data_IF_085111065684
#
_entry.id   IF_085111065684
#
_cell.length_a   1.000
_cell.length_b   1.000
_cell.length_c   1.000
_cell.angle_alpha   90.00
_cell.angle_beta   90.00
_cell.angle_gamma   90.00
#
_symmetry.space_group_name_H-M   'P 1'
#
loop_
_entity.id
_entity.type
_entity.pdbx_description
1 polymer ?
#
# COMPACT_ATOMS: atom_id res chain seq x y z
N UNK A 1 3.77 -7.29 19.13
CA UNK A 1 4.41 -7.52 18.36
C UNK A 1 5.59 -6.30 18.19
N UNK A 2 7.09 -7.15 18.57
CA UNK A 2 8.23 -6.29 18.38
C UNK A 2 8.13 -5.74 16.99
N UNK A 3 7.89 -4.38 16.70
CA UNK A 3 8.67 -4.14 15.11
C UNK A 3 9.90 -3.28 15.11
N UNK A 4 10.42 -4.20 14.54
CA UNK A 4 12.15 -3.81 13.70
C UNK A 4 11.90 -3.02 12.79
N UNK A 5 12.20 -1.76 12.49
CA UNK A 5 12.18 -0.69 12.00
C UNK A 5 13.19 -1.07 10.81
N UNK A 6 14.03 -2.10 11.19
CA UNK A 6 15.10 -2.52 10.00
C UNK A 6 14.62 -3.29 8.74
N UNK A 7 13.76 -4.24 9.56
CA UNK A 7 12.90 -5.58 8.59
C UNK A 7 12.06 -4.78 8.02
N UNK A 8 11.28 -4.10 8.86
CA UNK A 8 10.29 -3.36 8.01
C UNK A 8 10.93 -2.34 6.68
N UNK A 9 12.01 -1.54 6.71
CA UNK A 9 12.70 -1.32 5.63
C UNK A 9 12.92 -1.91 4.25
N UNK A 10 14.04 -3.27 4.82
CA UNK A 10 13.91 -4.05 3.83
C UNK A 10 12.69 -5.06 3.27
N UNK A 11 11.58 -5.18 4.25
CA UNK A 11 10.63 -5.28 3.39
C UNK A 11 9.74 -4.52 2.52
N UNK A 12 9.87 -2.78 2.86
CA UNK A 12 8.87 -2.03 1.72
C UNK A 12 10.18 -2.09 0.37
N UNK A 13 11.44 -2.19 0.77
CA UNK A 13 12.04 -2.33 -0.24
C UNK A 13 11.82 -3.28 -1.21
N UNK A 14 11.73 -4.75 -1.02
CA UNK A 14 11.39 -5.74 -1.79
C UNK A 14 9.50 -5.60 -2.28
N UNK A 15 8.81 -4.98 -1.68
CA UNK A 15 7.21 -4.34 -2.43
C UNK A 15 7.80 -3.33 -3.35
N UNK A 16 8.45 -2.84 -3.24
CA UNK A 16 9.19 -1.20 -4.43
C UNK A 16 9.45 -2.15 -5.97
N UNK A 17 10.94 -3.29 -5.25
CA UNK A 17 11.53 -4.24 -6.60
C UNK A 17 10.41 -4.56 -7.18
N UNK A 18 9.88 -5.35 -6.52
CA UNK A 18 8.32 -6.55 -6.97
C UNK A 18 7.18 -5.59 -8.11
N UNK A 19 7.16 -4.42 -7.06
CA UNK A 19 6.53 -3.18 -8.03
C UNK A 19 7.16 -2.64 -9.48
N UNK A 20 7.98 -2.33 -9.42
CA UNK A 20 8.54 -1.84 -10.58
C UNK A 20 9.31 -2.93 -11.46
N UNK A 21 9.38 -4.15 -11.31
CA UNK A 21 9.86 -5.55 -11.92
C UNK A 21 8.13 -5.69 -12.55
N UNK A 22 7.25 -5.29 -11.70
CA UNK A 22 5.98 -6.40 -12.86
C UNK A 22 5.50 -4.74 -13.58
N UNK A 23 6.20 -4.05 -12.91
CA UNK A 23 5.52 -2.20 -14.05
C UNK A 23 6.12 -2.56 -15.27
N UNK A 24 7.09 -2.64 -15.96
CA UNK A 24 8.26 -3.17 -16.68
C UNK A 24 8.93 -1.35 -16.32
N UNK A 25 8.81 -0.38 -15.79
CA UNK A 25 9.52 0.77 -15.59
C UNK A 25 10.62 0.69 -15.01
N UNK A 26 11.90 0.78 -14.86
CA UNK A 26 13.14 0.95 -14.12
C UNK A 26 13.09 2.11 -13.32
N UNK A 27 12.15 3.06 -12.66
CA UNK A 27 11.88 4.31 -12.02
C UNK A 27 10.43 4.33 -11.21
N UNK A 28 9.95 4.99 -10.35
CA UNK A 28 8.59 5.22 -9.73
C UNK A 28 8.85 6.76 -10.17
N UNK A 29 7.79 6.86 -11.16
CA UNK A 29 7.47 8.25 -11.77
C UNK A 29 6.81 9.27 -11.20
N UNK A 30 6.78 10.65 -11.21
CA UNK A 30 6.46 11.45 -10.08
C UNK A 30 4.78 11.46 -9.60
N UNK A 31 3.97 10.81 -10.91
CA UNK A 31 2.64 10.23 -10.28
C UNK A 31 2.52 9.57 -9.42
N UNK A 32 2.96 8.24 -9.53
CA UNK A 32 3.61 6.85 -8.26
C UNK A 32 3.63 8.07 -7.13
N UNK A 33 4.87 8.48 -7.12
CA UNK A 33 5.12 9.26 -5.62
C UNK A 33 4.27 9.62 -5.20
N UNK A 34 3.64 10.92 -6.02
CA UNK A 34 2.66 11.27 -5.28
C UNK A 34 1.21 10.37 -4.70
N UNK A 35 1.12 9.37 -5.52
CA UNK A 35 0.12 8.37 -4.79
C UNK A 35 0.55 7.55 -3.65
N UNK A 36 1.83 7.57 -3.58
CA UNK A 36 2.76 6.56 -2.42
C UNK A 36 2.34 7.80 -1.45
N UNK A 37 2.71 8.99 -1.40
CA UNK A 37 2.58 10.23 -0.05
C UNK A 37 1.09 10.26 -0.12
N UNK A 38 -0.19 10.56 -1.04
CA UNK A 38 -1.29 10.67 -0.36
C UNK A 38 -1.98 9.27 0.17
N UNK A 39 -1.61 8.28 0.25
CA UNK A 39 -1.77 7.19 0.86
C UNK A 39 -1.30 7.00 1.83
N UNK A 40 0.22 6.92 2.19
CA UNK A 40 0.91 7.42 3.55
C UNK A 40 0.03 8.04 4.40
N UNK A 41 -0.83 9.25 3.97
CA UNK A 41 -1.49 10.36 4.66
C UNK A 41 -2.68 10.09 4.66
N UNK A 42 -3.28 9.40 3.92
CA UNK A 42 -4.76 8.75 4.02
C UNK A 42 -4.56 7.76 5.36
N UNK A 43 -3.56 6.82 5.19
CA UNK A 43 -3.36 5.45 6.58
C UNK A 43 -3.36 6.22 7.74
N UNK A 44 -2.61 7.44 7.86
CA UNK A 44 -2.43 8.19 9.09
C UNK A 44 -3.24 8.91 9.68
N UNK A 45 -4.50 9.41 9.30
CA UNK A 45 -5.32 10.47 9.53
C UNK A 45 -6.88 9.47 9.19
N UNK A 46 -6.95 8.72 8.38
CA UNK A 46 -8.42 7.74 8.37
C UNK A 46 -7.95 6.16 8.67
N UNK A 47 -6.99 5.57 9.04
CA UNK A 47 -6.91 4.90 9.24
C UNK A 47 -7.18 3.77 7.88
N UNK A 48 -6.82 2.40 8.00
CA UNK A 48 -6.58 1.09 6.83
C UNK A 48 -7.98 1.17 6.39
N UNK A 49 -9.19 1.02 6.76
CA UNK A 49 -10.80 1.11 6.10
C UNK A 49 -10.73 2.43 5.22
N UNK A 50 -10.25 3.45 5.67
CA UNK A 50 -10.47 4.70 4.53
C UNK A 50 -9.63 4.10 3.37
N UNK A 51 -8.19 3.88 3.87
CA UNK A 51 -7.35 3.68 2.54
C UNK A 51 -7.87 2.88 1.59
N UNK A 52 -8.46 1.28 2.06
CA UNK A 52 -9.14 0.27 1.34
C UNK A 52 -10.12 1.05 0.68
N UNK A 53 -11.17 2.23 1.11
CA UNK A 53 -11.98 2.59 0.38
C UNK A 53 -11.67 3.68 -1.16
N UNK A 54 -10.21 3.97 0.04
CA UNK A 54 -9.85 5.44 -1.75
C UNK A 54 -9.68 4.51 -2.75
N UNK A 55 -8.69 3.35 -2.59
CA UNK A 55 -8.67 2.24 -3.65
C UNK A 55 -9.30 1.69 -4.71
N UNK A 56 -10.21 1.42 -4.12
CA UNK A 56 -11.90 1.03 -4.87
C UNK A 56 -12.55 2.72 -5.31
N UNK A 57 -12.68 4.00 -4.91
CA UNK A 57 -13.35 4.84 -5.35
C UNK A 57 -12.40 5.13 -6.91
N UNK A 58 -10.93 5.33 -6.69
CA UNK A 58 -9.97 5.46 -7.40
C UNK A 58 -9.98 4.29 -8.63
N UNK A 59 -10.56 3.37 -8.49
CA UNK A 59 -10.89 2.48 -9.19
C UNK A 59 -11.91 2.50 -9.94
N UNK A 60 -13.15 2.72 -9.59
CA UNK A 60 -14.45 3.27 -10.24
C UNK A 60 -14.66 4.40 -11.31
N UNK A 61 -13.72 5.40 -11.28
CA UNK A 61 -13.77 6.57 -11.62
C UNK A 61 -12.66 7.02 -13.15
N UNK A 62 -12.25 5.84 -13.67
CA UNK A 62 -11.42 5.83 -14.64
C UNK A 62 -10.10 6.80 -14.95
N UNK A 63 -9.55 6.57 -15.85
CA UNK A 63 -8.22 7.76 -16.63
C UNK A 63 -7.15 7.09 -16.45
N UNK A 64 -6.02 7.77 -16.88
CA UNK A 64 -4.77 7.10 -17.29
C UNK A 64 -3.98 7.42 -15.87
N UNK A 65 -4.13 8.62 -15.13
CA UNK A 65 -3.57 8.88 -13.55
C UNK A 65 -3.67 8.18 -12.85
N UNK A 66 -5.24 7.93 -12.76
CA UNK A 66 -5.43 6.45 -11.66
C UNK A 66 -4.85 5.14 -11.97
N UNK A 67 -5.22 4.52 -13.72
CA UNK A 67 -5.35 3.43 -13.70
C UNK A 67 -3.36 3.01 -13.39
N UNK A 68 -2.23 3.76 -13.33
CA UNK A 68 -1.19 3.92 -12.87
C UNK A 68 -0.79 3.87 -11.20
N UNK A 69 -1.89 4.52 -10.76
CA UNK A 69 -1.53 4.64 -9.13
C UNK A 69 -2.56 3.26 -8.51
N UNK A 70 -3.38 2.59 -9.25
CA UNK A 70 -3.82 0.99 -8.52
C UNK A 70 -2.96 0.31 -8.10
N UNK A 71 -1.65 -0.01 -9.51
CA UNK A 71 -1.01 -1.10 -9.15
C UNK A 71 0.04 -0.49 -7.88
N UNK A 72 0.88 0.21 -7.78
CA UNK A 72 1.18 1.07 -6.47
C UNK A 72 0.52 0.81 -5.28
N UNK A 73 -0.55 0.71 -5.45
CA UNK A 73 -1.61 0.63 -4.22
C UNK A 73 -1.92 -0.87 -3.80
N UNK A 74 -2.24 -1.52 -4.77
CA UNK A 74 -1.96 -2.87 -4.59
C UNK A 74 -0.56 -3.29 -4.06
N UNK A 75 0.64 -2.88 -4.39
CA UNK A 75 1.89 -3.16 -4.17
C UNK A 75 1.92 -2.90 -2.30
N UNK A 76 1.53 -1.65 -2.15
CA UNK A 76 1.78 -1.10 -0.22
C UNK A 76 0.24 -2.27 0.51
N UNK A 77 -0.85 -2.04 0.00
CA UNK A 77 -1.64 -2.96 0.79
C UNK A 77 -1.86 -4.34 0.68
N UNK A 78 -1.91 -4.77 -0.65
CA UNK A 78 -2.12 -6.02 -0.75
C UNK A 78 -0.65 -7.23 -0.68
N UNK A 79 0.60 -6.71 -0.88
CA UNK A 79 1.53 -7.66 0.08
C UNK A 79 1.63 -7.01 1.28
N UNK A 80 1.07 -6.26 1.89
CA UNK A 80 0.94 -6.12 3.54
C UNK A 80 -0.28 -6.83 4.42
N UNK A 81 -0.99 -7.19 4.02
CA UNK A 81 -2.08 -8.18 4.33
C UNK A 81 -1.72 -9.99 3.38
N UNK A 82 -0.89 -9.84 2.32
CA UNK A 82 -0.54 -11.33 2.15
C UNK A 82 0.56 -11.18 0.96
N UNK A 83 1.71 -11.21 1.11
CA UNK A 83 2.86 -10.77 0.55
C UNK A 83 3.16 -11.65 -0.76
N UNK A 84 2.65 -12.87 -0.60
CA UNK A 84 2.83 -14.23 -1.51
C UNK A 84 1.55 -14.25 -2.50
N UNK A 85 0.72 -14.31 -2.10
CA UNK A 85 -0.19 -13.78 -2.86
C UNK A 85 -1.35 -12.65 -2.87
N UNK A 86 -0.40 -11.40 -2.94
CA UNK A 86 -1.91 -9.76 -3.05
C UNK A 86 -3.08 -10.15 -3.77
N UNK A 87 -4.05 -9.57 -2.52
CA UNK A 87 -5.71 -9.45 -3.31
C UNK A 87 -5.70 -8.83 -4.52
N UNK A 88 -6.61 -8.90 -4.87
CA UNK A 88 -7.11 -7.90 -5.79
C UNK A 88 -7.73 -6.99 -5.15
N UNK A 89 -8.28 -5.55 -5.65
CA UNK A 89 -8.47 -4.92 -4.92
C UNK A 89 -10.31 -4.50 -4.08
N UNK A 90 -10.81 -5.28 -5.02
CA UNK A 90 -12.23 -5.79 -4.22
C UNK A 90 -11.81 -6.57 -3.32
N UNK A 91 -11.37 -8.03 -3.33
CA UNK A 91 -10.60 -8.60 -2.23
C UNK A 91 -10.39 -8.01 -1.09
N UNK A 92 -9.07 -7.08 -1.33
CA UNK A 92 -8.36 -6.22 -0.33
C UNK A 92 -9.44 -5.68 0.30
N UNK A 93 -10.26 -4.56 0.00
CA UNK A 93 -11.44 -3.79 1.07
C UNK A 93 -12.09 -4.69 1.92
N UNK A 94 -12.50 -6.02 1.28
CA UNK A 94 -13.85 -7.18 1.75
C UNK A 94 -12.93 -7.60 2.66
N UNK A 95 -11.57 -7.92 2.18
CA UNK A 95 -10.67 -8.65 3.98
C UNK A 95 -10.62 -7.31 4.97
N UNK A 96 -10.07 -6.07 4.42
CA UNK A 96 -10.02 -5.70 5.73
C UNK A 96 -11.28 -5.01 6.05
N UNK A 97 -12.71 -5.03 5.76
CA UNK A 97 -13.35 -4.93 6.30
C UNK A 97 -14.43 -5.67 7.16
N UNK A 98 -13.80 -7.46 6.81
CA UNK A 98 -14.30 -8.19 7.39
C UNK A 98 -13.05 -8.05 8.93
N UNK A 99 -11.96 -8.22 8.31
CA UNK A 99 -11.05 -7.78 9.81
C UNK A 99 -11.09 -7.04 10.80
N UNK A 100 -11.83 -5.79 10.04
CA UNK A 100 -12.39 -5.10 11.61
C UNK A 100 -13.54 -5.58 11.75
N UNK A 101 -14.43 -6.50 11.46
CA UNK A 101 -15.66 -6.53 12.03
C UNK A 101 -15.28 -8.18 12.76
N UNK A 102 -14.51 -8.81 12.58
CA UNK A 102 -14.32 -10.28 13.13
C UNK A 102 -13.19 -10.75 13.76
N UNK A 103 -11.99 -9.65 14.02
CA UNK A 103 -10.35 -9.88 14.04
C UNK A 103 -10.72 -8.28 14.50
N UNK A 104 -10.71 -7.37 15.62
CA UNK A 104 -10.41 -5.90 15.65
C UNK A 104 -9.41 -5.59 15.93
N UNK A 105 -8.47 -6.93 17.08
CA UNK A 105 -7.26 -6.53 17.24
C UNK A 105 -5.87 -6.93 16.16
N UNK A 106 -5.88 -7.88 15.69
CA UNK A 106 -5.73 -7.96 14.51
C UNK A 106 -5.93 -6.68 13.33
N UNK A 107 -6.94 -5.93 13.37
CA UNK A 107 -6.95 -5.15 12.40
C UNK A 107 -5.96 -4.15 12.57
N UNK A 108 -6.47 -3.83 14.16
CA UNK A 108 -5.52 -2.38 14.68
C UNK A 108 -3.88 -2.68 14.71
N UNK A 109 -3.23 -4.07 14.59
CA UNK A 109 -1.86 -4.40 14.68
C UNK A 109 -1.57 -4.52 13.43
N UNK A 110 -2.65 -5.19 12.73
CA UNK A 110 -2.28 -4.36 10.68
C UNK A 110 -2.10 -2.92 10.40
N UNK A 111 -3.20 -1.93 11.20
CA UNK A 111 -2.98 -0.44 10.61
C UNK A 111 -1.69 -0.09 11.33
N UNK A 112 -1.12 -0.13 12.20
CA UNK A 112 0.24 -0.16 13.28
C UNK A 112 0.87 -0.47 11.98
N UNK A 113 1.27 -1.79 11.92
CA UNK A 113 2.26 -2.03 10.76
C UNK A 113 2.20 -1.10 9.19
N UNK A 114 1.32 -0.78 8.73
CA UNK A 114 0.83 -0.23 8.01
C UNK A 114 1.54 1.43 7.90
N UNK A 115 1.07 2.00 8.27
CA UNK A 115 1.84 3.10 8.59
C UNK A 115 3.28 3.17 9.17
N UNK A 116 3.37 2.21 9.77
CA UNK A 116 5.51 1.88 9.62
C UNK A 116 5.97 1.56 8.25
N UNK A 117 5.45 0.78 7.92
CA UNK A 117 5.30 0.29 6.39
C UNK A 117 5.09 1.52 5.43
N UNK A 118 4.59 2.39 5.56
CA UNK A 118 4.15 3.49 4.31
C UNK A 118 5.05 4.50 4.55
N UNK A 119 5.95 4.78 6.12
CA UNK A 119 7.28 5.73 5.75
C UNK A 119 8.15 5.07 5.16
N UNK A 120 8.34 3.75 5.51
CA UNK A 120 9.64 3.51 4.56
C UNK A 120 9.36 3.37 3.12
N UNK A 121 8.03 3.11 3.23
CA UNK A 121 7.74 3.12 1.34
C UNK A 121 8.09 4.44 0.81
N UNK A 122 7.50 5.41 1.72
CA UNK A 122 7.84 6.72 1.26
C UNK A 122 9.34 6.89 1.00
N UNK A 123 10.05 6.59 1.36
CA UNK A 123 11.80 6.59 1.63
C UNK A 123 12.02 6.08 0.33
N UNK A 124 11.92 4.93 0.12
CA UNK A 124 12.44 3.97 -1.16
C UNK A 124 11.87 4.53 -2.08
N UNK A 125 10.50 4.91 -2.48
CA UNK A 125 9.88 5.44 -3.40
C UNK A 125 10.48 7.15 -4.24
N UNK A 126 11.12 7.70 -3.00
CA UNK A 126 11.74 8.91 -3.58
C UNK A 126 12.97 8.53 -3.72
N UNK A 127 13.64 7.33 -3.35
CA UNK A 127 15.28 6.80 -3.79
C UNK A 127 14.82 6.25 -5.51
N UNK A 128 14.04 5.89 -5.70
CA UNK A 128 14.21 5.12 -6.83
C UNK A 128 12.74 6.16 -7.77
N UNK A 129 12.71 7.27 -7.60
CA UNK A 129 12.16 8.33 -8.37
C UNK A 129 12.96 8.94 -8.96
N UNK A 130 12.96 9.02 -10.56
CA UNK A 130 13.55 9.96 -11.45
C UNK A 130 13.01 11.23 -11.80
#
# INVERSE_FOLDING_TARGET
>A
MLIKPEQMSLTAHQHIQNYLESSLNPAISKEELNAILRLSQHLRVFGLLSAAAYVNQTNAQGGIVRSRILPVWKSLLGQLINSETPPSEEELREMIVQMAKEEPTKYMATWRKSMILSNHWNFWARAYSA
#
